data_IF_369105029302
#
_entry.id   IF_369105029302
#
_cell.length_a   1.000
_cell.length_b   1.000
_cell.length_c   1.000
_cell.angle_alpha   90.00
_cell.angle_beta   90.00
_cell.angle_gamma   90.00
#
_symmetry.space_group_name_H-M   'P 1'
#
loop_
_entity.id
_entity.type
_entity.pdbx_description
1 polymer ?
#
# COMPACT_ATOMS: atom_id res chain seq x y z
N UNK A 1 -28.09 -11.07 16.19
CA UNK A 1 -28.01 -10.04 15.58
C UNK A 1 -26.72 -9.42 15.46
N UNK A 2 -26.04 -9.52 14.35
CA UNK A 2 -24.91 -8.81 15.01
C UNK A 2 -24.90 -7.82 13.82
N UNK A 3 -24.98 -6.47 14.35
CA UNK A 3 -24.36 -5.52 13.48
C UNK A 3 -22.75 -5.68 12.28
N UNK A 4 -23.79 -5.49 10.91
CA UNK A 4 -22.49 -5.56 10.25
C UNK A 4 -21.62 -4.15 10.08
N UNK A 5 -20.52 -4.10 10.65
CA UNK A 5 -19.87 -3.03 10.67
C UNK A 5 -18.96 -2.53 9.04
N UNK A 6 -19.91 -3.27 8.44
CA UNK A 6 -19.22 -2.46 6.64
C UNK A 6 -20.90 -1.78 6.57
N UNK A 7 -21.61 -1.67 7.08
CA UNK A 7 -23.38 -1.28 6.48
C UNK A 7 -23.01 0.04 7.09
N UNK A 8 -22.46 0.83 8.02
CA UNK A 8 -22.67 2.55 8.29
C UNK A 8 -20.90 3.46 8.11
N UNK A 9 -21.53 4.32 7.00
CA UNK A 9 -20.73 5.41 7.20
C UNK A 9 -21.23 6.04 5.89
N UNK A 10 -22.13 6.94 6.07
CA UNK A 10 -22.14 8.13 4.64
C UNK A 10 -22.83 8.91 5.28
N UNK A 11 -21.51 9.62 5.66
CA UNK A 11 -21.66 12.03 5.70
C UNK A 11 -21.03 12.37 5.70
N UNK A 12 -20.38 12.90 3.91
CA UNK A 12 -19.38 14.74 3.99
C UNK A 12 -18.16 13.53 2.90
N UNK A 13 -18.26 13.70 1.77
CA UNK A 13 -17.52 14.23 0.80
C UNK A 13 -15.76 13.66 1.29
N UNK A 14 -15.67 12.72 1.77
CA UNK A 14 -14.84 11.57 1.94
C UNK A 14 -14.72 9.99 1.22
N UNK A 15 -14.56 9.78 0.37
CA UNK A 15 -15.15 8.60 -0.10
C UNK A 15 -14.05 7.52 0.77
N UNK A 16 -14.53 6.89 1.07
CA UNK A 16 -13.60 5.86 1.99
C UNK A 16 -12.77 5.20 1.26
N UNK A 17 -11.58 4.86 1.23
CA UNK A 17 -10.55 4.28 0.47
C UNK A 17 -10.77 3.01 1.33
N UNK A 18 -11.75 2.61 0.35
CA UNK A 18 -11.88 1.20 0.75
C UNK A 18 -10.41 0.11 0.52
N UNK A 19 -9.95 -0.70 1.80
CA UNK A 19 -8.75 -0.88 2.39
C UNK A 19 -8.63 -1.97 1.23
N UNK A 20 -7.63 -1.10 -0.28
CA UNK A 20 -7.71 -1.36 -1.07
C UNK A 20 -6.17 -2.37 -1.02
N UNK A 21 -6.39 -4.03 -1.49
CA UNK A 21 -4.97 -4.82 -0.95
C UNK A 21 -3.59 -4.20 -1.79
N UNK A 22 -2.91 -4.08 -0.91
CA UNK A 22 -1.28 -3.98 -1.60
C UNK A 22 -1.23 -3.94 -2.71
N UNK A 23 -1.06 -2.74 -3.54
CA UNK A 23 -1.14 -2.92 -5.17
C UNK A 23 0.61 -3.24 -5.09
N UNK A 24 0.70 -4.42 -5.88
CA UNK A 24 1.95 -5.15 -6.09
C UNK A 24 2.16 -4.42 -7.49
N UNK A 25 3.40 -3.84 -7.72
CA UNK A 25 4.33 -2.99 -8.52
C UNK A 25 5.30 -3.70 -9.28
N UNK A 26 5.49 -4.81 -10.19
CA UNK A 26 6.64 -5.57 -10.82
C UNK A 26 7.50 -4.56 -11.61
N UNK A 27 6.30 -3.97 -12.50
CA UNK A 27 6.82 -3.37 -13.93
C UNK A 27 6.51 -1.86 -13.74
N UNK A 28 6.90 -0.94 -14.95
CA UNK A 28 6.76 0.42 -15.26
C UNK A 28 5.04 0.07 -15.61
N UNK A 29 4.50 -0.77 -16.64
CA UNK A 29 3.28 -0.64 -16.57
C UNK A 29 2.37 -0.36 -15.90
N UNK A 30 2.52 -1.27 -14.25
CA UNK A 30 1.62 -1.30 -13.33
C UNK A 30 1.71 0.05 -12.79
N UNK A 31 2.87 0.54 -12.94
CA UNK A 31 2.97 1.68 -11.92
C UNK A 31 2.29 2.98 -12.85
N UNK A 32 2.26 2.71 -14.54
CA UNK A 32 1.40 3.87 -15.20
C UNK A 32 0.23 3.66 -15.09
N UNK A 33 -0.44 2.11 -15.02
CA UNK A 33 -2.18 1.61 -14.66
C UNK A 33 -1.97 2.62 -13.47
N UNK A 34 -1.87 2.28 -12.05
CA UNK A 34 -1.50 2.82 -11.28
C UNK A 34 -1.67 4.76 -11.11
N UNK A 35 -1.18 4.89 -11.71
CA UNK A 35 -1.29 6.65 -12.03
C UNK A 35 -1.93 7.24 -12.66
N UNK A 36 -2.62 6.62 -13.72
CA UNK A 36 -3.58 6.52 -14.97
C UNK A 36 -5.14 6.95 -13.98
N UNK A 37 -5.14 5.72 -13.27
CA UNK A 37 -6.20 5.23 -12.45
C UNK A 37 -6.92 6.39 -11.35
N UNK A 38 -5.60 6.20 -10.42
CA UNK A 38 -5.87 7.44 -9.53
C UNK A 38 -6.25 9.00 -9.92
N UNK A 39 -5.38 9.32 -10.96
CA UNK A 39 -6.21 10.58 -12.06
C UNK A 39 -7.34 10.52 -12.44
N UNK A 40 -7.85 9.51 -12.76
CA UNK A 40 -9.51 9.29 -13.26
C UNK A 40 -9.74 9.44 -12.17
N UNK A 41 -9.86 8.78 -10.97
CA UNK A 41 -10.19 8.73 -9.65
C UNK A 41 -10.57 10.15 -9.07
N UNK A 42 -9.71 10.62 -8.94
CA UNK A 42 -9.61 12.47 -8.86
C UNK A 42 -10.28 13.37 -9.77
N UNK A 43 -10.93 12.91 -11.23
CA UNK A 43 -11.49 13.63 -12.12
C UNK A 43 -10.59 14.52 -12.40
N UNK A 44 -9.52 14.17 -12.98
CA UNK A 44 -8.64 14.68 -13.32
C UNK A 44 -8.34 14.61 -14.89
N UNK A 45 -8.14 15.55 -15.62
CA UNK A 45 -7.37 15.66 -17.21
C UNK A 45 -5.82 15.83 -16.62
N UNK A 46 -5.39 14.61 -18.20
CA UNK A 46 -3.72 14.49 -18.39
C UNK A 46 -2.78 16.18 -17.85
N UNK A 47 -3.83 17.04 -18.23
CA UNK A 47 -3.36 18.68 -18.43
C UNK A 47 -2.89 19.16 -16.94
N UNK A 48 -4.24 18.90 -16.20
CA UNK A 48 -4.39 19.30 -14.75
C UNK A 48 -3.66 18.16 -14.03
N UNK A 49 -3.22 16.91 -14.34
CA UNK A 49 -2.08 16.40 -13.79
C UNK A 49 -0.90 16.79 -13.59
N UNK A 50 -0.49 17.02 -14.86
CA UNK A 50 0.96 17.82 -15.58
C UNK A 50 1.06 19.23 -14.80
N UNK A 51 0.63 20.14 -14.83
CA UNK A 51 0.16 21.50 -14.14
C UNK A 51 0.50 20.78 -12.57
N UNK A 52 -0.04 20.33 -11.84
CA UNK A 52 0.32 19.47 -10.23
C UNK A 52 1.37 19.49 -10.31
N UNK A 53 2.17 18.60 -11.09
CA UNK A 53 3.39 17.87 -11.10
C UNK A 53 4.50 18.83 -11.48
N UNK A 54 4.05 19.43 -12.32
CA UNK A 54 5.55 20.35 -13.03
C UNK A 54 5.84 20.08 -13.64
N UNK A 55 5.01 19.17 -14.87
CA UNK A 55 5.22 18.63 -16.17
C UNK A 55 4.74 18.83 -16.85
N UNK A 56 5.65 18.68 -18.14
CA UNK A 56 4.72 19.19 -19.89
C UNK A 56 3.12 17.86 -19.55
N UNK A 57 2.43 17.96 -20.51
CA UNK A 57 1.18 17.20 -20.92
C UNK A 57 1.45 16.11 -21.20
N UNK A 58 2.23 16.18 -22.49
CA UNK A 58 2.95 15.47 -23.18
C UNK A 58 3.57 14.31 -22.48
N UNK A 59 4.51 14.54 -21.33
CA UNK A 59 5.38 13.93 -20.38
C UNK A 59 4.10 12.85 -19.76
N UNK A 60 3.22 13.43 -19.17
CA UNK A 60 2.00 12.62 -18.35
C UNK A 60 1.40 11.78 -19.34
N UNK A 61 1.32 11.64 -20.55
CA UNK A 61 0.67 11.06 -21.83
C UNK A 61 1.82 9.88 -21.88
N UNK A 62 3.25 10.39 -21.89
CA UNK A 62 3.93 9.06 -22.19
C UNK A 62 4.21 8.44 -20.85
N UNK A 63 4.13 8.85 -19.86
CA UNK A 63 4.08 8.28 -18.54
C UNK A 63 2.89 7.19 -18.30
N UNK A 64 1.73 7.00 -18.75
CA UNK A 64 0.40 6.65 -18.68
C UNK A 64 0.54 5.84 -19.73
N UNK A 65 1.51 5.94 -20.82
CA UNK A 65 1.21 4.68 -21.88
C UNK A 65 2.61 4.16 -21.55
N UNK A 66 3.14 3.88 -20.39
CA UNK A 66 4.42 3.09 -20.01
C UNK A 66 5.91 3.47 -20.98
N UNK A 67 5.96 4.44 -21.26
CA UNK A 67 7.29 4.64 -21.97
C UNK A 67 8.62 4.42 -21.24
N UNK A 68 9.50 3.78 -21.90
CA UNK A 68 10.69 3.36 -21.20
C UNK A 68 11.56 4.63 -20.21
N UNK A 69 11.85 5.02 -21.24
CA UNK A 69 12.75 6.44 -20.75
C UNK A 69 11.81 7.51 -20.03
N UNK A 70 11.38 6.90 -18.88
CA UNK A 70 10.70 8.51 -17.78
C UNK A 70 11.63 8.54 -16.29
N UNK A 71 11.64 9.78 -16.21
CA UNK A 71 12.95 10.04 -14.90
C UNK A 71 12.20 10.17 -13.93
N UNK A 72 12.87 8.97 -12.71
CA UNK A 72 12.46 8.88 -11.61
C UNK A 72 12.04 9.67 -10.77
N UNK A 73 13.10 10.84 -10.80
CA UNK A 73 12.49 12.11 -10.53
C UNK A 73 10.99 12.87 -11.13
N UNK A 74 10.89 12.66 -11.89
CA UNK A 74 9.24 13.16 -12.25
C UNK A 74 8.17 12.06 -11.99
N UNK A 75 8.53 11.06 -12.05
CA UNK A 75 7.86 10.20 -11.21
C UNK A 75 7.28 10.35 -10.01
N UNK A 76 8.29 10.74 -8.94
CA UNK A 76 8.25 10.65 -7.40
C UNK A 76 7.40 12.10 -7.83
N UNK A 77 7.80 13.16 -7.99
CA UNK A 77 6.45 14.23 -8.38
C UNK A 77 5.15 14.00 -8.55
N UNK A 78 4.85 12.85 -9.50
CA UNK A 78 3.89 12.60 -9.95
C UNK A 78 3.06 12.20 -9.23
N UNK A 79 3.26 11.12 -8.71
CA UNK A 79 3.07 10.43 -7.16
C UNK A 79 2.73 11.38 -6.24
N UNK A 80 3.51 12.25 -5.80
CA UNK A 80 3.03 13.14 -4.67
C UNK A 80 2.06 14.05 -5.10
N UNK A 81 2.02 14.49 -6.23
CA UNK A 81 0.92 15.18 -6.43
C UNK A 81 -0.36 14.35 -6.79
N UNK A 82 -0.80 13.74 -6.68
CA UNK A 82 -1.56 12.50 -6.48
C UNK A 82 -2.13 12.04 -5.20
N UNK A 83 -1.32 12.45 -4.50
CA UNK A 83 -1.04 11.79 -2.96
C UNK A 83 -0.85 10.71 -2.53
N UNK A 84 0.06 9.71 -3.57
CA UNK A 84 0.29 8.36 -3.62
C UNK A 84 1.74 8.27 -3.12
N UNK A 85 1.79 8.08 -1.42
CA UNK A 85 2.95 7.68 -0.90
C UNK A 85 3.66 6.45 -1.61
N UNK A 86 5.11 6.63 -1.88
CA UNK A 86 5.87 5.47 -2.16
C UNK A 86 6.42 4.78 -1.01
N UNK A 87 6.15 3.38 -0.65
CA UNK A 87 6.88 2.45 0.36
C UNK A 87 7.48 1.89 0.20
N UNK A 88 8.50 0.96 0.42
CA UNK A 88 9.46 0.27 0.41
C UNK A 88 9.51 -0.66 1.20
N UNK A 89 8.92 -1.93 1.30
CA UNK A 89 9.41 -2.93 2.51
C UNK A 89 10.68 -3.46 1.94
N UNK A 90 10.98 -3.89 3.02
CA UNK A 90 12.29 -4.82 3.12
C UNK A 90 11.14 -6.37 3.11
N UNK A 91 11.42 -7.31 2.53
CA UNK A 91 10.73 -9.03 3.07
C UNK A 91 11.21 -9.00 4.19
N UNK A 92 10.75 -8.99 5.58
CA UNK A 92 11.27 -9.66 6.50
C UNK A 92 11.63 -10.91 6.39
N UNK A 93 13.18 -11.38 6.49
CA UNK A 93 12.92 -12.59 6.56
C UNK A 93 12.46 -12.89 8.18
N UNK A 94 11.63 -14.04 7.65
CA UNK A 94 10.38 -14.27 8.99
C UNK A 94 11.31 -13.89 10.17
N UNK A 95 11.17 -13.20 10.71
CA UNK A 95 11.70 -13.13 12.32
C UNK A 95 10.89 -14.25 12.96
N UNK A 96 11.29 -15.48 13.22
CA UNK A 96 10.98 -16.58 14.17
C UNK A 96 11.62 -16.19 15.59
N UNK A 97 10.63 -15.18 16.18
CA UNK A 97 10.29 -14.66 17.26
C UNK A 97 9.21 -14.76 17.88
N UNK A 98 8.20 -15.86 17.72
CA UNK A 98 7.43 -15.75 18.81
C UNK A 98 8.38 -16.55 19.60
N UNK A 99 8.97 -15.44 20.52
CA UNK A 99 8.87 -15.74 22.30
C UNK A 99 7.59 -16.55 22.70
N UNK A 100 6.89 -17.61 22.06
CA UNK A 100 6.00 -18.35 23.16
C UNK A 100 6.76 -19.00 23.95
N UNK A 101 6.23 -19.22 25.12
CA UNK A 101 6.51 -19.92 25.72
C UNK A 101 6.53 -21.12 25.47
N UNK A 102 7.28 -22.34 25.65
CA UNK A 102 7.07 -23.47 25.10
C UNK A 102 6.16 -24.00 26.02
N UNK A 103 5.17 -24.46 25.98
CA UNK A 103 4.33 -25.52 26.47
C UNK A 103 4.85 -26.64 27.05
N UNK A 104 5.61 -27.43 26.40
CA UNK A 104 6.39 -28.23 27.24
C UNK A 104 7.19 -28.25 28.52
N UNK A 105 8.00 -26.74 28.44
CA UNK A 105 9.34 -26.53 29.11
C UNK A 105 7.97 -26.13 30.16
N UNK A 106 7.29 -25.55 29.71
CA UNK A 106 6.30 -25.74 31.35
C UNK A 106 5.32 -26.64 32.43
N UNK A 107 5.25 -27.95 30.83
CA UNK A 107 4.40 -29.10 31.59
C UNK A 107 5.72 -29.64 32.33
N UNK A 108 7.06 -29.64 31.95
CA UNK A 108 7.97 -30.54 32.50
C UNK A 108 8.48 -29.48 33.76
N UNK A 109 8.67 -28.77 34.18
CA UNK A 109 8.91 -27.66 35.29
C UNK A 109 8.10 -28.15 35.84
N UNK A 110 6.67 -28.55 36.09
CA UNK A 110 5.51 -28.41 36.76
C UNK A 110 5.51 -30.36 37.08
N UNK A 111 6.00 -31.08 36.36
CA UNK A 111 6.34 -32.69 36.73
C UNK A 111 7.57 -32.52 37.70
N UNK A 112 8.49 -31.97 38.01
CA UNK A 112 9.85 -31.85 38.67
C UNK A 112 9.44 -31.23 40.59
N UNK A 113 8.35 -31.17 40.40
CA UNK A 113 7.51 -30.23 41.75
C UNK A 113 6.65 -31.34 42.16
N UNK A 114 6.34 -31.99 41.85
CA UNK A 114 5.54 -32.93 42.54
C UNK A 114 5.63 -34.43 43.01
N UNK A 115 7.65 -34.98 42.94
CA UNK A 115 8.25 -35.71 43.35
C UNK A 115 9.39 -35.24 44.34
N UNK A 116 8.55 -34.87 46.00
CA UNK A 116 9.27 -34.20 46.55
C UNK A 116 8.30 -35.03 47.80
N UNK A 117 9.23 -35.57 48.69
CA UNK A 117 8.98 -37.35 50.03
C UNK A 117 8.03 -36.81 50.60
#
# INVERSE_FOLDING_TARGET
DKVDVHQLFILVAVRPHRYREPMNIISVNDLACHIKQERKNQGWTQAELAERSGVSRDWIIGLEKAKPSVELVLVLRTLKALNLPLSIDQPSAKSSSSEGVNLEDVLNNSRSHNDRP
#
